data_IF_545957320290
#
_entry.id   IF_545957320290
#
_cell.length_a   1.000
_cell.length_b   1.000
_cell.length_c   1.000
_cell.angle_alpha   90.00
_cell.angle_beta   90.00
_cell.angle_gamma   90.00
#
_symmetry.space_group_name_H-M   'P 1'
#
loop_
_entity.id
_entity.type
_entity.pdbx_description
1 polymer ?
#
# COMPACT_ATOMS: atom_id res chain seq x y z
N UNK A 1 38.04 13.54 57.05
CA UNK A 1 37.78 14.56 56.50
C UNK A 1 37.32 13.45 55.08
N UNK A 2 36.04 13.83 54.90
CA UNK A 2 35.82 13.17 53.74
C UNK A 2 36.35 13.21 52.27
N UNK A 3 36.71 12.72 51.52
CA UNK A 3 36.76 12.52 49.86
C UNK A 3 35.82 11.93 49.00
N UNK A 4 35.37 12.73 48.08
CA UNK A 4 34.32 12.29 46.76
C UNK A 4 34.32 11.09 46.71
N UNK A 5 33.00 10.86 46.17
CA UNK A 5 32.90 10.17 44.70
C UNK A 5 31.23 9.57 44.84
N UNK A 6 30.64 10.51 44.76
CA UNK A 6 28.80 10.01 44.03
C UNK A 6 28.90 9.53 42.88
N UNK A 7 29.51 8.37 42.42
CA UNK A 7 29.10 7.42 41.26
C UNK A 7 27.54 7.40 40.92
N UNK A 8 26.78 8.79 39.76
CA UNK A 8 25.66 8.29 39.48
C UNK A 8 25.86 6.70 38.63
N UNK A 9 25.61 5.82 39.69
CA UNK A 9 25.15 4.58 38.42
C UNK A 9 23.63 5.18 37.50
N UNK A 10 24.38 4.99 36.15
CA UNK A 10 23.22 4.77 34.63
C UNK A 10 22.49 3.73 34.94
N UNK A 11 21.39 3.47 35.72
CA UNK A 11 20.30 2.65 35.46
C UNK A 11 19.89 2.44 34.16
N UNK A 12 20.59 1.20 33.17
CA UNK A 12 20.20 0.88 32.22
C UNK A 12 18.47 0.14 32.45
N UNK A 13 17.88 0.88 32.10
CA UNK A 13 16.77 -0.27 32.01
C UNK A 13 16.63 -0.88 30.45
N UNK A 14 17.35 -2.19 30.77
CA UNK A 14 16.95 -3.49 29.57
C UNK A 14 15.73 -3.87 29.16
N UNK A 15 14.75 -2.93 28.67
CA UNK A 15 13.79 -3.04 27.83
C UNK A 15 13.81 -4.32 26.86
N UNK A 16 13.60 -5.55 28.23
CA UNK A 16 13.45 -6.96 27.32
C UNK A 16 12.36 -6.62 26.63
N UNK A 17 12.02 -6.95 25.49
CA UNK A 17 11.16 -7.09 24.42
C UNK A 17 10.21 -8.47 24.82
N UNK A 18 9.21 -8.15 25.59
CA UNK A 18 7.88 -8.93 26.34
C UNK A 18 7.16 -9.31 24.70
N UNK A 19 6.84 -10.46 24.79
CA UNK A 19 6.05 -10.89 23.60
C UNK A 19 4.65 -10.43 24.14
N UNK A 20 3.93 -9.61 23.27
CA UNK A 20 2.52 -9.03 23.87
C UNK A 20 1.96 -8.70 22.17
N UNK A 21 0.70 -8.76 22.28
CA UNK A 21 -0.77 -8.79 21.35
C UNK A 21 -0.57 -7.56 21.66
N UNK A 22 -0.62 -6.44 20.67
CA UNK A 22 -1.23 -5.13 20.80
C UNK A 22 -2.65 -5.52 19.92
N UNK A 23 -3.50 -4.42 19.99
CA UNK A 23 -4.77 -4.01 19.74
C UNK A 23 -4.84 -3.52 17.85
N UNK A 24 -4.82 -4.29 17.29
CA UNK A 24 -4.53 -3.59 16.55
C UNK A 24 -5.02 -4.76 14.69
N UNK A 25 -5.20 -3.94 13.46
CA UNK A 25 -5.21 -4.87 12.30
C UNK A 25 -4.12 -5.27 11.74
N UNK A 26 -3.66 -6.39 11.97
CA UNK A 26 -2.18 -6.67 10.90
C UNK A 26 -2.42 -7.37 9.40
N UNK A 27 -2.70 -5.50 8.88
CA UNK A 27 -2.57 -5.58 7.22
C UNK A 27 -1.23 -6.26 6.61
N UNK A 28 -0.19 -6.51 6.78
CA UNK A 28 0.74 -6.79 6.01
C UNK A 28 0.03 -8.64 6.50
N UNK A 29 0.15 -8.97 7.46
CA UNK A 29 -0.01 -10.59 7.72
C UNK A 29 -1.08 -10.93 6.67
N UNK A 30 -2.17 -10.44 6.82
CA UNK A 30 -3.35 -10.40 5.88
C UNK A 30 -2.84 -10.37 4.48
N UNK A 31 -1.74 -9.96 4.31
CA UNK A 31 -1.65 -9.26 2.50
C UNK A 31 -0.77 -10.70 2.21
N UNK A 32 0.12 -10.85 2.78
CA UNK A 32 1.46 -11.53 2.80
C UNK A 32 0.46 -13.50 2.60
N UNK A 33 -0.73 -13.33 3.59
CA UNK A 33 -1.43 -14.38 3.77
C UNK A 33 -2.14 -14.89 2.38
N UNK A 34 -2.94 -13.49 2.05
CA UNK A 34 -3.67 -13.56 0.86
C UNK A 34 -3.19 -13.95 -0.40
N UNK A 35 -2.04 -13.24 -0.73
CA UNK A 35 -0.92 -13.59 -1.46
C UNK A 35 -0.52 -15.26 -1.89
N UNK A 36 -0.14 -15.68 -0.51
CA UNK A 36 0.15 -16.62 -0.47
C UNK A 36 -0.67 -18.01 -1.22
N UNK A 37 -2.52 -17.52 -0.27
CA UNK A 37 -3.52 -18.08 -0.64
C UNK A 37 -3.78 -18.51 -1.87
N UNK A 38 -3.61 -17.17 -2.11
CA UNK A 38 -4.32 -16.58 -4.07
C UNK A 38 -3.41 -17.93 -4.84
N UNK A 39 -2.14 -17.54 -4.95
CA UNK A 39 -1.46 -18.52 -5.54
C UNK A 39 -1.48 -19.67 -5.07
N UNK A 40 -1.71 -20.31 -4.19
CA UNK A 40 -2.03 -21.83 -4.11
C UNK A 40 -3.66 -22.43 -4.98
N UNK A 41 -4.72 -21.14 -4.74
CA UNK A 41 -5.75 -21.63 -5.24
C UNK A 41 -5.41 -21.11 -7.07
N UNK A 42 -4.42 -20.57 -7.10
CA UNK A 42 -4.09 -20.03 -8.82
C UNK A 42 -3.67 -21.03 -9.48
N UNK A 43 -2.70 -22.64 -8.28
CA UNK A 43 -1.86 -23.61 -8.75
C UNK A 43 -3.25 -24.48 -9.02
N UNK A 44 -4.63 -24.85 -8.16
CA UNK A 44 -5.25 -26.19 -8.53
C UNK A 44 -6.18 -26.05 -9.63
N UNK A 45 -6.28 -25.22 -10.04
CA UNK A 45 -6.78 -25.37 -11.57
C UNK A 45 -8.56 -25.21 -11.47
N UNK A 46 -9.05 -25.94 -11.66
CA UNK A 46 -10.44 -26.33 -11.59
C UNK A 46 -10.74 -26.50 -10.50
N UNK A 47 -9.89 -26.96 -9.54
CA UNK A 47 -10.33 -27.42 -7.92
C UNK A 47 -10.56 -25.88 -7.16
N UNK A 48 -9.80 -25.08 -7.55
CA UNK A 48 -9.78 -24.07 -6.85
C UNK A 48 -10.87 -22.84 -7.89
N UNK A 49 -11.53 -23.10 -8.63
CA UNK A 49 -12.62 -22.46 -8.98
C UNK A 49 -13.59 -21.95 -8.49
N UNK A 50 -14.13 -22.93 -7.54
CA UNK A 50 -16.06 -22.04 -6.41
C UNK A 50 -14.83 -21.30 -5.69
N UNK A 51 -13.59 -21.39 -5.12
CA UNK A 51 -13.17 -20.36 -4.32
C UNK A 51 -12.71 -18.98 -4.58
N UNK A 52 -11.96 -19.27 -6.22
CA UNK A 52 -11.76 -17.96 -6.77
C UNK A 52 -13.21 -17.25 -7.39
N UNK A 53 -14.18 -17.65 -7.89
CA UNK A 53 -15.45 -17.25 -8.10
C UNK A 53 -16.33 -17.05 -7.16
N UNK A 54 -16.21 -17.64 -6.00
CA UNK A 54 -16.67 -16.84 -4.37
C UNK A 54 -15.60 -15.46 -3.64
N UNK A 55 -14.65 -14.89 -3.93
CA UNK A 55 -13.76 -14.36 -3.61
C UNK A 55 -13.69 -13.29 -4.77
N UNK A 56 -13.98 -13.64 -5.83
CA UNK A 56 -14.58 -12.35 -7.08
C UNK A 56 -15.95 -11.32 -6.81
N UNK A 57 -17.08 -12.37 -6.48
CA UNK A 57 -18.26 -11.95 -6.29
C UNK A 57 -18.02 -11.29 -4.56
N UNK A 58 -17.63 -11.69 -3.75
CA UNK A 58 -17.24 -11.12 -2.86
C UNK A 58 -16.77 -9.03 -3.01
N UNK A 59 -15.68 -9.57 -3.61
CA UNK A 59 -14.60 -8.38 -4.31
C UNK A 59 -15.72 -7.28 -4.96
N UNK A 60 -16.38 -7.88 -5.53
CA UNK A 60 -17.53 -7.00 -6.58
C UNK A 60 -18.84 -6.66 -5.57
N UNK A 61 -19.32 -7.05 -4.04
CA UNK A 61 -20.22 -6.60 -3.06
C UNK A 61 -18.96 -5.39 -2.74
N UNK A 62 -18.14 -5.50 -2.35
CA UNK A 62 -17.38 -4.70 -1.53
C UNK A 62 -17.31 -3.63 -1.83
N UNK A 63 -16.62 -3.93 -3.71
CA UNK A 63 -16.62 -2.31 -4.46
C UNK A 63 -17.74 -1.42 -4.37
N UNK A 64 -19.21 -2.57 -4.63
CA UNK A 64 -20.72 -1.47 -4.86
C UNK A 64 -20.89 -1.06 -3.26
N UNK A 65 -20.23 -1.18 -2.36
CA UNK A 65 -20.64 -1.01 -1.03
C UNK A 65 -19.87 0.44 -1.00
N UNK A 66 -18.43 0.20 -1.46
CA UNK A 66 -17.03 1.06 -1.39
C UNK A 66 -18.20 2.42 -2.29
N UNK A 67 -19.00 2.33 -3.05
CA UNK A 67 -19.53 3.18 -4.16
C UNK A 67 -20.98 4.15 -3.24
N UNK A 68 -21.13 3.57 -2.49
CA UNK A 68 -22.22 3.76 -1.07
C UNK A 68 -21.55 4.77 -0.21
N UNK A 69 -20.47 4.36 -0.23
CA UNK A 69 -19.55 5.24 0.98
C UNK A 69 -19.34 6.57 0.54
N UNK A 70 -18.82 6.56 -0.78
CA UNK A 70 -18.46 8.00 -1.36
C UNK A 70 -18.81 8.82 -1.33
N UNK A 71 -20.73 8.47 -1.41
CA UNK A 71 -21.25 9.60 -1.76
C UNK A 71 -21.59 10.25 -0.54
N UNK A 72 -20.69 9.76 0.92
CA UNK A 72 -21.24 10.26 2.07
C UNK A 72 -19.69 11.04 2.26
N UNK A 73 -18.68 10.37 1.60
CA UNK A 73 -17.16 10.78 1.28
C UNK A 73 -17.05 12.61 1.34
N UNK A 74 -17.84 13.46 1.29
CA UNK A 74 -17.46 14.52 0.82
C UNK A 74 -18.18 15.48 2.35
N UNK A 75 -18.96 15.10 3.26
CA UNK A 75 -19.29 15.26 4.24
C UNK A 75 -18.59 15.00 5.07
N UNK A 76 -18.21 13.50 5.57
CA UNK A 76 -17.04 12.98 6.16
C UNK A 76 -15.49 13.51 6.58
N UNK A 77 -15.29 14.12 5.32
CA UNK A 77 -13.76 14.63 4.60
C UNK A 77 -14.21 16.37 5.54
N UNK A 78 -15.16 16.88 5.02
CA UNK A 78 -15.12 18.34 5.53
C UNK A 78 -15.51 18.32 7.49
N UNK A 79 -15.82 17.31 8.02
CA UNK A 79 -16.07 17.29 9.64
C UNK A 79 -14.38 16.92 9.81
N UNK A 80 -13.22 15.44 9.22
CA UNK A 80 -12.35 15.81 9.71
C UNK A 80 -11.57 16.46 9.44
N UNK A 81 -11.39 17.57 8.48
CA UNK A 81 -10.64 18.46 7.99
C UNK A 81 -10.77 19.78 9.56
N UNK A 82 -12.29 19.93 9.41
CA UNK A 82 -12.88 21.12 10.12
C UNK A 82 -12.49 20.52 11.88
N UNK A 83 -12.40 19.54 12.32
CA UNK A 83 -11.95 18.66 13.70
C UNK A 83 -11.00 18.97 13.93
N UNK A 84 -9.92 18.71 13.14
CA UNK A 84 -8.47 19.12 13.39
C UNK A 84 -7.95 20.59 13.15
N UNK A 85 -8.73 21.28 11.92
CA UNK A 85 -8.22 23.12 12.76
C UNK A 85 -8.53 23.21 13.83
N UNK A 86 -10.10 22.84 14.56
CA UNK A 86 -10.61 23.04 16.26
C UNK A 86 -9.38 22.81 16.56
N UNK A 87 -8.63 21.37 16.94
CA UNK A 87 -7.70 20.98 17.76
C UNK A 87 -6.49 21.63 17.40
N UNK A 88 -6.30 22.00 16.74
CA UNK A 88 -4.77 23.31 16.10
C UNK A 88 -4.97 24.57 17.54
N UNK A 89 -3.80 24.18 18.61
CA UNK A 89 -3.68 25.01 19.55
C UNK A 89 -2.65 26.22 18.52
N UNK A 90 -2.41 27.50 19.21
CA UNK A 90 -1.64 28.74 18.77
C UNK A 90 -0.77 27.91 17.38
N UNK A 91 -0.64 29.18 16.09
CA UNK A 91 -0.12 28.77 15.04
C UNK A 91 1.57 29.71 15.76
N UNK A 92 1.62 30.37 16.87
CA UNK A 92 2.95 30.50 17.39
C UNK A 92 3.88 29.70 18.56
N UNK A 93 3.19 28.48 18.19
CA UNK A 93 4.29 27.06 18.23
C UNK A 93 5.21 26.78 17.20
N UNK A 94 5.19 27.73 15.97
CA UNK A 94 5.54 27.33 14.84
C UNK A 94 7.04 28.23 14.54
N UNK A 95 7.40 28.56 15.80
CA UNK A 95 8.61 29.31 16.10
C UNK A 95 9.67 29.08 15.78
N UNK A 96 10.69 29.89 14.92
CA UNK A 96 12.08 29.29 14.58
C UNK A 96 12.76 28.32 13.53
N UNK A 97 13.12 26.97 14.76
CA UNK A 97 13.46 25.84 13.88
C UNK A 97 12.54 25.23 13.24
N UNK A 98 11.19 24.83 14.01
CA UNK A 98 10.31 24.05 13.67
C UNK A 98 9.55 24.32 12.44
N UNK A 99 9.35 25.23 12.56
CA UNK A 99 8.66 26.43 10.92
C UNK A 99 9.65 25.59 10.16
N UNK A 100 10.96 25.74 9.96
CA UNK A 100 11.88 25.27 8.83
C UNK A 100 11.89 24.12 8.62
N UNK A 101 11.47 23.36 9.53
CA UNK A 101 11.47 21.75 8.92
C UNK A 101 10.54 21.59 8.68
N UNK A 102 8.98 22.47 9.30
CA UNK A 102 7.95 21.86 8.67
C UNK A 102 7.98 22.58 6.92
N UNK A 103 7.92 23.65 6.51
CA UNK A 103 8.37 23.75 5.31
C UNK A 103 9.06 22.88 4.58
N UNK A 104 10.61 22.47 4.99
CA UNK A 104 11.64 21.84 4.40
C UNK A 104 10.65 20.17 3.58
N UNK A 105 9.99 19.80 4.95
CA UNK A 105 9.03 18.84 4.65
C UNK A 105 7.78 19.04 3.65
N UNK A 106 7.14 19.68 4.16
CA UNK A 106 6.22 20.31 3.05
C UNK A 106 7.02 19.99 0.96
N UNK A 107 7.99 20.69 1.07
CA UNK A 107 8.95 21.27 0.14
C UNK A 107 9.02 19.94 -0.58
N UNK A 108 9.73 19.12 0.24
CA UNK A 108 10.09 17.76 0.00
C UNK A 108 9.17 16.80 -0.44
N UNK A 109 7.97 16.91 -0.23
CA UNK A 109 7.01 15.94 -0.44
C UNK A 109 6.36 16.48 -2.03
N UNK A 110 6.13 17.86 -1.68
CA UNK A 110 5.65 18.62 -3.04
C UNK A 110 6.82 18.43 -4.24
N UNK A 111 7.81 18.27 -4.38
CA UNK A 111 8.87 18.53 -5.40
C UNK A 111 8.63 16.81 -5.44
N UNK A 112 8.80 15.70 -4.51
CA UNK A 112 8.43 14.51 -4.75
C UNK A 112 7.46 13.65 -5.88
N UNK A 113 6.23 14.49 -4.89
CA UNK A 113 4.69 14.03 -5.65
C UNK A 113 4.37 15.01 -7.11
N UNK A 114 4.97 15.97 -7.29
CA UNK A 114 4.85 17.04 -8.00
C UNK A 114 5.44 16.55 -9.31
N UNK A 115 7.06 16.61 -8.85
CA UNK A 115 7.60 16.34 -10.19
C UNK A 115 8.20 15.15 -10.06
N UNK A 116 8.86 14.30 -9.10
CA UNK A 116 9.61 13.05 -9.09
C UNK A 116 8.57 12.21 -9.71
N UNK A 117 7.62 11.82 -9.16
CA UNK A 117 6.61 10.95 -9.25
C UNK A 117 5.70 10.96 -10.87
N UNK A 118 5.69 12.04 -11.03
CA UNK A 118 4.98 12.65 -12.47
C UNK A 118 6.09 12.39 -13.69
N UNK A 119 7.42 12.95 -13.13
CA UNK A 119 8.21 12.34 -13.85
C UNK A 119 8.85 10.83 -14.54
N UNK A 120 8.82 10.26 -13.45
CA UNK A 120 8.61 8.39 -13.33
C UNK A 120 7.78 8.22 -14.60
N UNK A 121 6.69 8.72 -14.09
CA UNK A 121 5.16 7.91 -15.19
C UNK A 121 5.38 8.31 -16.34
N UNK A 122 5.64 9.63 -16.70
CA UNK A 122 5.99 10.35 -17.91
C UNK A 122 7.19 9.17 -18.48
N UNK A 123 8.12 8.84 -18.04
CA UNK A 123 9.68 8.77 -18.49
C UNK A 123 9.05 7.21 -19.01
N UNK A 124 8.49 6.13 -18.50
CA UNK A 124 8.19 4.76 -18.41
C UNK A 124 6.93 4.56 -19.17
N UNK A 125 5.86 5.50 -19.10
CA UNK A 125 4.51 5.65 -20.04
C UNK A 125 4.50 6.12 -21.09
N UNK A 126 4.75 7.74 -21.07
CA UNK A 126 5.25 8.19 -22.20
C UNK A 126 4.08 8.66 -22.50
N UNK A 127 3.09 8.56 -21.05
CA UNK A 127 1.78 9.46 -21.23
C UNK A 127 1.87 10.97 -20.01
N UNK A 128 0.93 11.39 -20.58
CA UNK A 128 0.45 12.42 -19.50
C UNK A 128 0.56 12.72 -17.89
N UNK A 129 0.80 12.84 -17.05
CA UNK A 129 1.11 11.74 -15.81
C UNK A 129 -0.55 12.91 -15.43
N UNK A 130 -0.21 14.20 -15.05
CA UNK A 130 -1.15 14.75 -15.03
C UNK A 130 -2.56 14.63 -14.65
N UNK A 131 -3.18 13.98 -16.37
CA UNK A 131 -4.27 13.56 -16.38
C UNK A 131 -4.90 12.55 -15.71
N UNK A 132 -4.29 11.68 -15.68
CA UNK A 132 -3.78 9.85 -14.42
C UNK A 132 -3.99 10.73 -12.86
N UNK A 133 -3.16 11.81 -12.46
CA UNK A 133 -3.52 12.49 -10.94
C UNK A 133 -4.82 13.17 -11.13
N UNK A 134 -5.27 13.44 -11.94
CA UNK A 134 -6.61 14.17 -12.30
C UNK A 134 -7.96 13.19 -11.81
N UNK A 135 -7.60 11.93 -12.49
CA UNK A 135 -8.53 10.92 -11.65
C UNK A 135 -8.33 10.22 -10.40
N UNK A 136 -7.58 10.72 -10.19
CA UNK A 136 -7.16 10.49 -8.46
C UNK A 136 -7.53 11.51 -7.70
N UNK A 137 -7.93 12.25 -8.03
CA UNK A 137 -8.42 13.90 -7.01
C UNK A 137 -9.14 13.07 -5.83
N UNK A 138 -10.30 12.37 -6.21
CA UNK A 138 -11.10 12.00 -4.74
C UNK A 138 -10.45 11.65 -3.75
N UNK A 139 -9.49 10.54 -4.51
CA UNK A 139 -9.00 9.56 -3.39
C UNK A 139 -7.82 10.38 -2.49
N UNK A 140 -6.97 11.04 -3.25
CA UNK A 140 -5.83 12.04 -2.54
C UNK A 140 -6.93 13.15 -1.77
N UNK A 141 -7.89 13.97 -1.90
CA UNK A 141 -8.24 14.85 -0.72
C UNK A 141 -9.17 13.86 0.09
N UNK A 142 -9.43 12.53 -0.13
CA UNK A 142 -10.28 11.63 1.29
C UNK A 142 -8.46 11.24 1.91
N UNK A 143 -7.41 10.80 1.67
CA UNK A 143 -5.95 10.57 2.49
C UNK A 143 -5.29 11.96 2.64
N UNK A 144 -5.84 12.88 2.46
CA UNK A 144 -5.43 14.47 2.91
C UNK A 144 -6.18 14.26 3.89
N UNK A 145 -7.95 13.73 4.48
CA UNK A 145 -8.50 14.35 5.29
C UNK A 145 -8.45 13.03 6.29
N UNK A 146 -8.17 12.00 5.66
CA UNK A 146 -8.18 10.31 6.77
C UNK A 146 -7.00 10.48 7.40
N UNK A 147 -6.13 10.71 7.16
CA UNK A 147 -4.27 10.58 7.09
C UNK A 147 -4.36 9.39 7.57
N UNK A 148 -5.17 8.52 6.35
CA UNK A 148 -4.62 6.91 6.48
C UNK A 148 -4.80 6.25 5.33
N UNK A 149 -3.61 5.94 4.61
CA UNK A 149 -3.81 5.01 3.07
C UNK A 149 -4.36 3.61 2.69
N UNK A 150 -4.25 3.05 4.20
CA UNK A 150 -5.16 1.87 4.58
C UNK A 150 -6.76 2.27 4.55
N UNK A 151 -7.52 3.30 5.26
CA UNK A 151 -8.68 3.76 4.61
C UNK A 151 -9.27 4.01 3.84
N UNK A 152 -8.25 4.77 3.29
CA UNK A 152 -8.39 5.37 1.62
C UNK A 152 -8.31 4.56 0.44
N UNK A 153 -7.62 3.08 0.92
CA UNK A 153 -7.61 1.81 -0.16
C UNK A 153 -8.66 1.51 -1.25
N UNK A 154 -9.69 1.40 -0.70
CA UNK A 154 -11.31 1.04 -1.49
C UNK A 154 -11.45 2.41 -2.57
N UNK A 155 -11.49 3.92 -2.12
CA UNK A 155 -11.94 4.87 -2.79
C UNK A 155 -10.47 5.08 -4.18
N UNK A 156 -9.34 4.84 -3.62
CA UNK A 156 -8.15 4.51 -4.57
C UNK A 156 -8.32 3.19 -5.87
N UNK A 157 -8.74 2.23 -5.40
CA UNK A 157 -9.18 1.38 -6.38
C UNK A 157 -10.17 1.62 -7.27
N UNK A 158 -11.35 2.46 -7.27
CA UNK A 158 -12.54 2.75 -7.64
C UNK A 158 -11.85 3.58 -8.17
N UNK A 159 -11.31 4.64 -8.10
CA UNK A 159 -10.65 5.69 -8.97
C UNK A 159 -9.53 5.42 -9.92
N UNK A 160 -8.78 4.41 -9.89
CA UNK A 160 -7.92 3.82 -10.54
C UNK A 160 -8.54 2.84 -12.17
N UNK A 161 -9.57 2.47 -11.32
CA UNK A 161 -10.36 1.14 -11.95
C UNK A 161 -11.22 2.00 -12.98
N UNK A 162 -12.22 2.68 -12.66
CA UNK A 162 -12.94 3.29 -13.17
C UNK A 162 -12.77 4.75 -13.98
N UNK A 163 -11.88 5.89 -13.05
CA UNK A 163 -12.06 7.03 -13.97
C UNK A 163 -9.92 6.93 -14.71
N UNK A 164 -9.40 6.18 -14.46
CA UNK A 164 -7.90 5.96 -15.10
C UNK A 164 -7.73 4.71 -16.14
N UNK A 165 -9.11 3.78 -15.84
CA UNK A 165 -9.28 2.67 -16.87
C UNK A 165 -8.21 1.50 -16.70
N UNK A 166 -6.87 1.64 -15.29
CA UNK A 166 -6.14 0.63 -14.85
C UNK A 166 -6.69 -0.92 -14.79
N UNK A 167 -6.07 -1.83 -15.43
CA UNK A 167 -6.92 -3.39 -15.12
C UNK A 167 -6.82 -3.89 -13.63
N UNK A 168 -8.25 -4.01 -13.23
CA UNK A 168 -8.29 -4.67 -11.84
C UNK A 168 -7.24 -5.77 -11.55
N UNK A 169 -6.86 -6.41 -12.54
CA UNK A 169 -5.49 -7.52 -12.23
C UNK A 169 -4.61 -6.81 -11.44
N UNK A 170 -3.96 -6.20 -12.14
CA UNK A 170 -3.21 -4.64 -11.47
C UNK A 170 -3.37 -4.38 -10.60
N UNK A 171 -4.40 -3.45 -10.25
CA UNK A 171 -4.95 -2.60 -9.08
C UNK A 171 -4.65 -3.53 -7.73
N UNK A 172 -5.46 -4.96 -7.97
CA UNK A 172 -5.81 -5.42 -6.69
C UNK A 172 -4.54 -5.97 -6.10
N UNK A 173 -3.39 -6.50 -6.62
CA UNK A 173 -2.27 -7.03 -6.82
C UNK A 173 -1.23 -6.06 -5.93
N UNK A 174 -1.29 -4.74 -6.69
CA UNK A 174 -0.03 -3.37 -6.72
C UNK A 174 -0.83 -2.61 -5.34
N UNK A 175 -1.82 -1.64 -5.29
CA UNK A 175 -2.73 -1.34 -4.45
C UNK A 175 -2.51 -1.80 -2.92
N UNK A 176 -3.16 -3.16 -2.55
CA UNK A 176 -2.70 -3.74 -1.38
C UNK A 176 -1.24 -3.93 -0.74
N UNK A 177 -0.49 -3.98 -1.46
CA UNK A 177 0.92 -4.44 -1.35
C UNK A 177 1.53 -2.86 -0.85
N UNK A 178 1.30 -2.07 -1.83
CA UNK A 178 2.03 -0.56 -1.96
C UNK A 178 1.48 0.15 -1.11
N UNK A 179 -0.01 0.20 0.02
CA UNK A 179 -0.28 0.42 0.81
C UNK A 179 0.54 0.09 1.93
N UNK A 180 0.99 -0.50 2.34
CA UNK A 180 2.22 -1.31 3.01
C UNK A 180 3.48 -1.03 3.00
N UNK A 181 4.22 -1.51 2.33
CA UNK A 181 5.04 -1.39 1.73
C UNK A 181 6.02 0.07 1.57
N UNK A 182 5.23 1.05 0.49
CA UNK A 182 5.82 1.62 -0.37
C UNK A 182 4.87 2.94 -0.06
N UNK A 183 5.74 3.36 1.18
CA UNK A 183 6.02 4.68 1.83
C UNK A 183 6.84 6.17 1.76
N UNK A 184 6.87 6.25 0.45
CA UNK A 184 7.56 7.16 0.20
C UNK A 184 7.65 8.53 0.75
N UNK A 185 6.55 8.91 1.18
CA UNK A 185 6.20 10.41 2.32
C UNK A 185 6.87 9.92 3.66
N UNK A 186 6.85 8.65 4.16
CA UNK A 186 7.22 8.58 5.16
C UNK A 186 8.31 7.91 5.27
N UNK A 187 9.48 7.76 4.39
CA UNK A 187 10.69 7.77 4.22
C UNK A 187 11.57 8.67 4.28
N UNK A 188 10.82 10.13 3.12
CA UNK A 188 11.70 11.10 3.66
C UNK A 188 11.24 12.13 4.70
N UNK A 189 10.02 11.57 5.70
CA UNK A 189 9.75 12.42 6.53
C UNK A 189 10.41 12.21 7.84
N UNK A 190 11.12 10.54 8.13
CA UNK A 190 12.24 10.12 8.61
C UNK A 190 13.57 10.55 8.43
N UNK A 191 13.92 10.40 7.09
CA UNK A 191 15.09 11.44 6.92
C UNK A 191 15.44 12.36 7.49
N UNK A 192 14.48 13.19 7.39
CA UNK A 192 14.32 15.02 7.19
C UNK A 192 14.22 15.19 9.11
N UNK A 193 13.28 14.05 9.50
CA UNK A 193 12.90 14.38 10.59
C UNK A 193 14.40 14.36 11.68
N UNK A 194 15.16 12.86 11.10
CA UNK A 194 16.22 12.98 11.90
C UNK A 194 17.39 13.79 11.53
N UNK A 195 17.52 14.08 10.34
CA UNK A 195 18.82 15.45 10.29
C UNK A 195 18.28 16.46 11.25
N UNK A 196 17.04 16.98 11.16
CA UNK A 196 16.58 17.98 11.65
C UNK A 196 16.86 18.00 13.30
N UNK A 197 16.49 16.73 13.89
CA UNK A 197 16.74 16.62 14.99
C UNK A 197 18.20 16.44 15.99
N UNK A 198 19.08 15.49 14.69
CA UNK A 198 20.85 16.16 14.99
C UNK A 198 20.75 17.54 15.10
N UNK A 199 20.50 18.42 13.79
CA UNK A 199 21.02 19.86 13.84
C UNK A 199 20.13 20.63 15.10
N UNK A 200 19.19 20.21 15.74
CA UNK A 200 18.37 21.58 17.33
C UNK A 200 19.88 20.82 18.25
N UNK A 201 20.32 19.31 18.40
CA UNK A 201 20.85 19.22 18.98
C UNK A 201 22.60 19.38 19.32
N UNK A 202 22.63 20.00 18.25
CA UNK A 202 24.32 20.46 17.53
C UNK A 202 24.97 19.59 17.67
N UNK A 203 24.43 18.38 16.96
CA UNK A 203 25.17 17.02 16.77
C UNK A 203 25.61 16.94 14.97
N UNK A 204 26.64 17.23 14.76
CA UNK A 204 27.55 16.73 13.56
C UNK A 204 27.16 15.06 13.15
N UNK A 205 26.51 15.12 12.22
CA UNK A 205 25.76 13.70 11.21
C UNK A 205 27.30 13.71 9.96
N UNK A 206 28.02 12.60 10.50
CA UNK A 206 29.06 12.46 8.92
C UNK A 206 28.63 11.66 8.26
N UNK A 207 29.17 11.27 6.87
CA UNK A 207 28.49 10.55 5.73
C UNK A 207 27.98 8.94 6.12
N UNK A 208 28.93 8.57 7.07
CA UNK A 208 28.69 7.27 7.17
C UNK A 208 26.94 7.34 8.11
N UNK A 209 26.81 8.46 8.93
CA UNK A 209 25.27 8.46 9.42
C UNK A 209 24.07 8.89 8.57
N UNK A 210 24.37 9.63 7.27
CA UNK A 210 23.60 10.34 6.77
C UNK A 210 23.31 8.70 6.05
N UNK A 211 23.96 8.17 5.41
CA UNK A 211 23.50 6.47 4.36
C UNK A 211 22.97 5.62 5.44
N UNK A 212 23.33 5.40 6.42
CA UNK A 212 22.73 5.24 7.85
C UNK A 212 21.04 5.25 7.89
N UNK A 213 21.29 6.88 7.96
CA UNK A 213 19.39 7.20 8.19
C UNK A 213 19.09 6.97 6.60
N UNK A 214 19.33 7.24 5.95
CA UNK A 214 18.53 6.86 4.12
C UNK A 214 18.58 5.43 4.19
N UNK A 215 18.94 4.40 4.68
CA UNK A 215 19.07 2.84 4.60
C UNK A 215 17.53 2.92 5.57
N UNK A 216 18.48 3.01 7.13
CA UNK A 216 16.80 2.57 7.65
C UNK A 216 15.56 3.42 7.82
N UNK A 217 15.85 4.66 7.36
CA UNK A 217 14.12 5.43 6.77
C UNK A 217 13.65 4.53 5.99
N UNK A 218 14.58 4.24 4.72
CA UNK A 218 13.70 3.18 3.82
C UNK A 218 12.59 1.83 4.48
N UNK A 219 14.11 1.57 5.26
CA UNK A 219 13.57 0.20 5.63
C UNK A 219 12.51 0.21 6.83
N UNK A 220 12.36 1.43 7.70
CA UNK A 220 11.38 1.03 8.40
C UNK A 220 10.36 2.15 7.89
N UNK A 221 9.91 2.94 7.27
CA UNK A 221 8.81 3.01 5.84
C UNK A 221 8.06 1.94 5.30
N UNK A 222 8.73 0.89 5.12
CA UNK A 222 8.29 -0.61 4.97
C UNK A 222 7.28 -1.56 6.19
N UNK A 223 7.63 -0.69 7.40
CA UNK A 223 7.35 -1.23 8.68
C UNK A 223 6.11 -0.62 9.29
N UNK A 224 6.10 0.77 8.66
CA UNK A 224 5.00 1.78 8.63
C UNK A 224 3.74 1.52 8.83
N UNK A 225 2.46 0.69 9.57
CA UNK A 225 1.47 0.75 9.27
C UNK A 225 1.06 2.02 8.80
N UNK A 226 -0.22 1.67 7.44
CA UNK A 226 -0.67 2.54 7.07
C UNK A 226 -1.89 3.74 7.93
N UNK A 227 -1.74 3.71 9.27
CA UNK A 227 -2.98 4.45 9.75
C UNK A 227 -2.04 5.14 9.94
N UNK A 228 -3.30 6.81 10.75
CA UNK A 228 -2.69 7.87 11.17
C UNK A 228 -1.32 8.23 12.38
N UNK A 229 -0.65 8.37 12.28
CA UNK A 229 0.99 8.84 13.12
C UNK A 229 2.10 7.45 13.17
N UNK A 230 1.38 6.68 12.14
CA UNK A 230 2.49 5.64 12.29
C UNK A 230 4.14 5.48 12.29
N UNK A 231 4.13 7.04 11.46
CA UNK A 231 5.81 7.18 11.51
C UNK A 231 6.52 7.67 12.38
N UNK A 232 5.75 8.18 13.61
CA UNK A 232 6.22 8.46 14.46
C UNK A 232 6.97 7.13 15.66
N UNK A 233 6.15 6.34 15.55
CA UNK A 233 6.79 5.34 16.20
C UNK A 233 7.95 4.29 15.32
N UNK A 234 8.01 4.58 14.31
CA UNK A 234 8.98 4.14 13.34
C UNK A 234 10.40 5.09 13.68
N UNK A 235 10.03 6.28 13.37
CA UNK A 235 11.28 7.45 14.41
C UNK A 235 11.82 6.60 15.12
N UNK A 236 11.67 6.24 16.42
CA UNK A 236 12.45 5.70 17.25
C UNK A 236 13.89 5.21 16.71
N UNK A 237 13.32 3.44 15.93
CA UNK A 237 14.26 3.16 15.07
C UNK A 237 14.99 3.83 14.17
N UNK A 238 14.61 4.67 13.24
CA UNK A 238 16.20 5.62 12.65
C UNK A 238 16.50 6.43 13.57
N UNK A 239 15.82 7.47 14.74
CA UNK A 239 17.04 8.15 15.53
C UNK A 239 17.80 7.03 16.47
N UNK A 240 17.16 6.11 16.67
CA UNK A 240 18.42 4.77 17.74
C UNK A 240 19.54 4.55 16.74
N UNK A 241 19.29 3.94 15.36
CA UNK A 241 20.16 3.70 14.89
C UNK A 241 21.29 4.33 14.52
N UNK A 242 21.73 5.94 14.67
CA UNK A 242 22.16 7.01 14.77
C UNK A 242 22.59 7.48 15.96
N UNK A 243 22.01 7.05 16.69
CA UNK A 243 22.66 7.07 18.02
C UNK A 243 22.00 8.75 18.81
N UNK A 244 20.95 8.86 17.92
CA UNK A 244 20.27 10.71 18.31
C UNK A 244 19.03 10.51 19.38
N UNK A 245 18.69 11.47 19.98
CA UNK A 245 17.72 11.33 21.37
C UNK A 245 16.57 11.02 21.27
N UNK A 246 16.26 10.16 21.26
CA UNK A 246 14.67 9.59 21.01
C UNK A 246 13.50 10.50 21.58
N UNK A 247 13.41 11.24 22.80
CA UNK A 247 12.87 11.80 23.25
C UNK A 247 12.42 13.51 22.16
N UNK A 248 13.11 13.72 21.36
CA UNK A 248 13.14 14.69 20.83
C UNK A 248 12.04 14.52 19.79
N UNK A 249 11.65 13.22 19.65
CA UNK A 249 10.40 13.29 18.69
C UNK A 249 9.59 14.09 19.07
N UNK A 250 9.18 14.32 20.32
CA UNK A 250 7.96 15.15 21.12
C UNK A 250 8.01 16.62 20.72
N UNK A 251 9.47 17.19 19.86
CA UNK A 251 9.27 18.05 19.34
C UNK A 251 8.61 18.14 17.96
N UNK A 252 8.69 17.11 17.58
CA UNK A 252 8.00 17.27 15.83
C UNK A 252 6.21 16.59 15.84
N UNK A 253 6.16 16.23 17.18
CA UNK A 253 4.47 15.98 17.10
C UNK A 253 3.69 16.79 17.04
N UNK A 254 4.08 18.16 17.63
CA UNK A 254 3.21 19.01 17.29
C UNK A 254 2.95 19.41 15.66
N UNK A 255 3.78 19.50 15.04
CA UNK A 255 3.12 19.55 13.68
C UNK A 255 3.18 18.09 12.66
N UNK A 256 3.21 17.13 13.52
CA UNK A 256 3.15 16.14 12.81
C UNK A 256 1.55 15.50 12.28
N UNK A 257 0.55 16.18 13.01
CA UNK A 257 -0.43 16.12 12.75
C UNK A 257 -1.22 16.75 10.82
N UNK A 258 -0.27 17.78 11.12
CA UNK A 258 -0.26 18.24 9.20
C UNK A 258 0.57 17.31 8.19
N UNK A 259 1.90 17.56 8.97
CA UNK A 259 2.88 16.52 7.99
C UNK A 259 2.22 15.11 7.55
N UNK A 260 1.89 14.52 8.19
CA UNK A 260 1.06 13.31 8.32
C UNK A 260 0.02 13.13 6.94
N UNK A 261 -0.89 14.26 6.88
CA UNK A 261 -1.67 14.28 5.91
C UNK A 261 -1.18 14.47 4.28
N UNK A 262 0.10 14.93 4.53
CA UNK A 262 0.70 15.29 3.07
C UNK A 262 1.51 13.92 2.83
N UNK A 263 1.93 13.09 3.59
CA UNK A 263 2.74 12.12 4.16
C UNK A 263 1.90 11.12 2.94
N UNK A 264 0.41 11.35 3.86
CA UNK A 264 -0.50 9.88 3.68
C UNK A 264 -0.83 10.26 1.79
N UNK A 265 -1.20 11.49 1.59
CA UNK A 265 -1.14 11.81 0.09
C UNK A 265 -0.67 11.51 -0.74
N UNK A 266 0.92 11.87 -0.19
CA UNK A 266 1.88 11.38 -1.11
C UNK A 266 2.17 9.54 -1.30
N UNK A 267 2.16 8.82 -0.11
CA UNK A 267 2.20 7.41 -0.09
C UNK A 267 0.55 6.81 -1.80
N UNK A 268 -0.57 7.54 -1.27
CA UNK A 268 -1.19 7.24 -2.09
C UNK A 268 -0.78 7.74 -3.52
N UNK A 269 -0.42 8.63 -3.30
CA UNK A 269 0.09 9.25 -5.17
C UNK A 269 1.39 7.97 -6.17
N UNK A 270 2.09 7.90 -5.20
CA UNK A 270 3.01 6.89 -5.10
C UNK A 270 2.39 5.41 -5.84
N UNK A 271 1.43 5.04 -4.69
CA UNK A 271 1.42 3.56 -5.74
C UNK A 271 0.06 3.29 -6.54
N UNK A 272 -0.33 4.75 -6.62
CA UNK A 272 -1.24 4.57 -8.01
C UNK A 272 -0.57 4.91 -9.05
N UNK A 273 0.86 5.52 -8.76
CA UNK A 273 1.43 5.63 -10.21
C UNK A 273 2.26 4.85 -10.62
N UNK A 274 2.59 3.65 -9.61
CA UNK A 274 3.32 2.46 -9.47
C UNK A 274 2.22 1.69 -10.21
N UNK A 275 1.12 1.58 -9.85
CA UNK A 275 -0.10 0.33 -10.37
C UNK A 275 -0.07 1.20 -12.06
N UNK A 276 0.01 2.13 -12.50
CA UNK A 276 0.12 2.38 -13.83
C UNK A 276 1.17 2.14 -14.56
N UNK A 277 2.18 2.66 -13.90
CA UNK A 277 3.56 2.08 -14.15
C UNK A 277 3.47 0.55 -14.64
N UNK A 278 3.08 0.00 -13.71
CA UNK A 278 2.97 -1.42 -13.75
C UNK A 278 2.33 -2.40 -15.00
N UNK A 279 1.17 -1.43 -15.07
CA UNK A 279 0.11 -1.74 -15.97
C UNK A 279 0.95 -1.53 -16.91
N UNK A 280 1.08 -0.66 -17.83
CA UNK A 280 1.75 -0.53 -18.97
C UNK A 280 3.21 -1.30 -19.02
N UNK A 281 3.82 -1.51 -18.52
CA UNK A 281 5.06 -2.70 -18.11
C UNK A 281 4.54 -4.43 -18.84
N UNK A 282 3.10 -4.79 -17.77
CA UNK A 282 2.91 -6.06 -18.04
C UNK A 282 2.05 -6.06 -18.83
N UNK A 283 1.52 -4.69 -19.92
CA UNK A 283 0.61 -4.99 -21.27
C UNK A 283 0.81 -6.42 -21.84
N UNK A 284 1.60 -6.72 -22.16
CA UNK A 284 2.03 -8.21 -23.09
C UNK A 284 1.50 -9.45 -21.95
N UNK A 285 1.75 -9.27 -20.98
CA UNK A 285 1.33 -10.42 -19.74
C UNK A 285 -0.24 -10.50 -19.93
N UNK A 286 -0.61 -9.36 -19.82
CA UNK A 286 -2.08 -8.70 -19.43
C UNK A 286 -2.94 -9.43 -21.18
N UNK A 287 -2.36 -9.79 -22.31
CA UNK A 287 -2.82 -9.74 -23.16
C UNK A 287 -2.75 -11.20 -23.77
N UNK A 288 -1.71 -12.08 -23.28
CA UNK A 288 -1.90 -12.81 -23.47
C UNK A 288 -2.91 -13.85 -22.33
N UNK A 289 -2.67 -13.42 -21.14
CA UNK A 289 -3.58 -13.95 -20.07
C UNK A 289 -5.22 -13.90 -20.56
N UNK A 290 -5.34 -12.16 -21.61
CA UNK A 290 -6.46 -12.49 -22.28
C UNK A 290 -7.08 -13.47 -23.33
N UNK A 291 -6.35 -13.49 -23.93
CA UNK A 291 -6.11 -14.55 -24.96
C UNK A 291 -6.50 -16.21 -24.58
N UNK A 292 -5.95 -16.75 -23.80
CA UNK A 292 -6.05 -17.19 -23.20
C UNK A 292 -7.00 -17.75 -22.69
N UNK A 293 -7.53 -17.09 -21.62
CA UNK A 293 -8.86 -17.45 -21.31
C UNK A 293 -10.32 -16.93 -22.19
N UNK A 294 -10.05 -16.32 -23.35
CA UNK A 294 -10.62 -16.59 -24.29
C UNK A 294 -10.57 -17.57 -25.11
N UNK A 295 -9.63 -18.29 -25.27
CA UNK A 295 -9.40 -19.13 -26.03
C UNK A 295 -9.80 -21.02 -25.25
N UNK A 296 -9.87 -20.96 -24.04
CA UNK A 296 -10.61 -21.95 -22.84
C UNK A 296 -11.89 -21.32 -22.70
N UNK A 297 -12.06 -20.37 -22.83
CA UNK A 297 -14.19 -20.42 -23.01
C UNK A 297 -14.89 -20.82 -24.21
N UNK A 298 -13.94 -20.75 -25.57
CA UNK A 298 -14.21 -21.22 -26.89
C UNK A 298 -14.14 -22.58 -26.65
N UNK A 299 -12.90 -23.45 -26.17
CA UNK A 299 -13.14 -24.94 -26.20
C UNK A 299 -14.34 -25.20 -25.37
N UNK A 300 -14.39 -25.10 -24.27
CA UNK A 300 -15.36 -25.29 -23.20
C UNK A 300 -17.05 -24.89 -23.84
N UNK A 301 -17.29 -24.20 -25.10
CA UNK A 301 -18.10 -24.06 -25.48
C UNK A 301 -18.58 -24.87 -26.98
N UNK A 302 -17.71 -25.18 -27.54
CA UNK A 302 -17.16 -26.33 -28.12
C UNK A 302 -17.42 -27.75 -27.56
N UNK A 303 -17.15 -27.99 -26.47
CA UNK A 303 -17.15 -29.34 -26.08
C UNK A 303 -18.91 -29.43 -25.37
N UNK A 304 -19.39 -28.45 -24.89
CA UNK A 304 -20.72 -28.60 -24.89
C UNK A 304 -21.53 -28.68 -25.55
N UNK A 305 -21.40 -28.12 -26.87
CA UNK A 305 -21.84 -28.44 -28.47
C UNK A 305 -21.96 -29.59 -29.05
N UNK A 306 -20.88 -30.64 -28.71
CA UNK A 306 -20.91 -31.78 -29.03
C UNK A 306 -21.52 -32.51 -28.25
N UNK A 307 -22.42 -33.50 -28.84
CA UNK A 307 -23.51 -34.28 -28.23
C UNK A 307 -22.51 -35.61 -28.44
N UNK A 308 -22.28 -36.24 -26.77
CA UNK A 308 -21.94 -37.19 -26.54
C UNK A 308 -22.25 -38.23 -27.19
N UNK A 309 -21.50 -39.01 -28.37
CA UNK A 309 -21.57 -40.03 -29.34
C UNK A 309 -21.58 -41.19 -28.26
N UNK A 310 -22.54 -41.42 -27.76
CA UNK A 310 -23.28 -42.64 -27.21
C UNK A 310 -22.43 -43.95 -28.13
N UNK A 311 -21.55 -44.15 -27.33
CA UNK A 311 -20.88 -45.83 -28.13
C UNK A 311 -22.41 -46.80 -27.77
N UNK A 312 -22.70 -47.02 -29.11
CA UNK A 312 -23.50 -48.05 -29.37
C UNK A 312 -22.98 -49.11 -29.58
N UNK A 313 -22.33 -50.43 -28.31
CA UNK A 313 -22.72 -51.48 -28.66
C UNK A 313 -23.48 -51.99 -29.26
N UNK A 314 -23.51 -52.46 -31.10
CA UNK A 314 -24.24 -53.39 -31.61
C UNK A 314 -23.69 -54.60 -31.27
N UNK A 315 -24.66 -54.96 -30.27
CA UNK A 315 -25.02 -56.56 -29.99
C UNK A 315 -26.08 -56.66 -31.26
N UNK A 316 -25.29 -57.08 -32.21
CA UNK A 316 -26.07 -57.77 -33.36
C UNK A 316 -26.15 -58.85 -33.69
N UNK A 317 -27.29 -59.69 -33.01
CA UNK A 317 -27.80 -61.03 -33.15
C UNK A 317 -27.77 -61.09 -34.38
N UNK A 318 -26.88 -62.15 -35.41
CA UNK A 318 -26.97 -63.01 -36.62
C UNK A 318 -26.04 -64.16 -36.40
N UNK A 319 -27.41 -65.03 -36.25
CA UNK A 319 -27.28 -66.62 -36.61
C UNK A 319 -27.33 -66.82 -37.80
N UNK A 320 -26.73 -67.57 -38.03
CA UNK A 320 -27.30 -68.78 -39.47
C UNK A 320 -26.77 -70.26 -39.14
N UNK A 321 -27.65 -70.49 -39.78
CA UNK A 321 -27.87 -72.32 -39.99
C UNK A 321 -26.75 -73.39 -40.22
N UNK A 322 -27.58 -74.35 -39.47
CA UNK A 322 -26.50 -75.21 -40.19
C UNK A 322 -26.57 -75.43 -41.68
N UNK A 323 -25.35 -76.35 -41.65
CA UNK A 323 -25.24 -77.19 -42.92
C UNK A 323 -23.91 -77.99 -42.88
N UNK A 324 -24.01 -78.70 -42.92
CA UNK A 324 -23.10 -79.96 -43.07
C UNK A 324 -21.79 -80.29 -44.21
N UNK A 325 -20.95 -81.00 -44.13
CA UNK A 325 -19.81 -82.07 -44.68
C UNK A 325 -18.53 -82.22 -43.90
N UNK A 326 -18.10 -83.26 -43.75
CA UNK A 326 -17.27 -84.19 -43.58
C UNK A 326 -16.03 -83.52 -42.69
#
# INVERSE_FOLDING_TARGET
VNGTGNESELSYEEAIPVLGTVNGINALGLVVFSMSFGLIIGSMKEQGQPLRDFFDCLNEAIMRLVAIIMWYAPVGILFLIAGKIVEMEDLSVMGGQLGMYTVTVIVGLLIHGVVVLPALYFLVTRKNPFVFIGGLLQALVTALGTSSSSATLPITFKCLEENNGVDKRVTRFVLPVGATINMDGTALYEALAAIFIAQVNEMDLNFGQILTISITATAASIGAAGIPQAGLVTMVIVLTSVGLPTDDITLIIAVDWLLDRLRTTTNVLGDSIGAGIVEHLSRHELATVDTELGNCVLAENQEKKTPYKLISQNNDDRLPDSETKM
#
